data_IF_343370649773
#
_entry.id   IF_343370649773
#
_cell.length_a   1.000
_cell.length_b   1.000
_cell.length_c   1.000
_cell.angle_alpha   90.00
_cell.angle_beta   90.00
_cell.angle_gamma   90.00
#
_symmetry.space_group_name_H-M   'P 1'
#
loop_
_entity.id
_entity.type
_entity.pdbx_description
1 polymer ?
#
# COMPACT_ATOMS: atom_id res chain seq x y z
N UNK A 1 -2.15 -32.18 -22.43
CA UNK A 1 -2.99 -30.92 -21.91
C UNK A 1 -3.44 -30.86 -20.95
N UNK A 2 -2.16 -31.56 -19.87
CA UNK A 2 -2.71 -31.88 -18.44
C UNK A 2 -1.98 -30.39 -18.20
N UNK A 3 -0.49 -29.70 -18.07
CA UNK A 3 0.13 -29.05 -17.41
C UNK A 3 -0.49 -27.75 -17.87
N UNK A 4 -1.56 -27.45 -18.97
CA UNK A 4 -2.23 -26.12 -18.89
C UNK A 4 -3.28 -26.05 -17.87
N UNK A 5 -3.77 -27.08 -17.36
CA UNK A 5 -4.92 -27.01 -16.38
C UNK A 5 -4.38 -27.02 -15.13
N UNK A 6 -3.07 -27.11 -14.75
CA UNK A 6 -2.89 -26.86 -13.66
C UNK A 6 -2.24 -25.25 -13.08
N UNK A 7 -1.62 -24.86 -14.13
CA UNK A 7 -1.42 -23.34 -14.20
C UNK A 7 -3.05 -22.55 -14.03
N UNK A 8 -3.99 -23.13 -14.83
CA UNK A 8 -5.43 -22.32 -14.28
C UNK A 8 -5.68 -22.22 -13.48
N UNK A 9 -6.20 -23.56 -12.89
CA UNK A 9 -6.63 -23.87 -11.68
C UNK A 9 -6.00 -23.16 -10.31
N UNK A 10 -4.62 -22.99 -10.52
CA UNK A 10 -3.55 -22.22 -9.42
C UNK A 10 -3.98 -20.54 -9.56
N UNK A 11 -4.16 -20.20 -11.08
CA UNK A 11 -5.01 -18.45 -11.36
C UNK A 11 -6.06 -18.31 -10.83
N UNK A 12 -6.93 -19.72 -10.54
CA UNK A 12 -8.33 -19.51 -9.75
C UNK A 12 -7.92 -19.35 -8.99
N UNK A 13 -7.02 -19.83 -7.91
CA UNK A 13 -7.03 -19.51 -6.63
C UNK A 13 -6.68 -17.93 -6.00
N UNK A 14 -5.77 -17.44 -6.95
CA UNK A 14 -5.29 -16.03 -6.81
C UNK A 14 -6.30 -15.24 -6.92
N UNK A 15 -7.04 -15.59 -8.05
CA UNK A 15 -8.53 -15.06 -8.38
C UNK A 15 -9.67 -14.66 -6.85
N UNK A 16 -9.44 -15.64 -6.71
CA UNK A 16 -10.41 -15.50 -5.53
C UNK A 16 -9.83 -15.15 -4.17
N UNK A 17 -8.85 -15.50 -3.87
CA UNK A 17 -8.01 -14.29 -2.67
C UNK A 17 -8.00 -12.96 -3.16
N UNK A 18 -8.00 -12.61 -4.44
CA UNK A 18 -7.83 -11.23 -4.74
C UNK A 18 -9.84 -10.68 -4.46
N UNK A 19 -10.49 -11.10 -5.03
CA UNK A 19 -12.24 -11.53 -5.02
C UNK A 19 -12.02 -11.33 -3.13
N UNK A 20 -11.65 -12.02 -2.63
CA UNK A 20 -11.82 -11.86 -0.87
C UNK A 20 -11.65 -11.11 -0.59
N UNK A 21 -9.92 -9.74 -0.75
CA UNK A 21 -9.60 -9.24 -0.52
C UNK A 21 -10.56 -7.50 -1.05
N UNK A 22 -11.21 -7.71 -2.15
CA UNK A 22 -11.98 -6.71 -2.59
C UNK A 22 -13.36 -6.30 -1.59
N UNK A 23 -13.72 -8.20 -1.50
CA UNK A 23 -14.89 -8.11 -0.84
C UNK A 23 -14.86 -7.56 0.79
N UNK A 24 -13.74 -8.19 1.65
CA UNK A 24 -13.22 -7.69 2.87
C UNK A 24 -12.78 -6.18 2.79
N UNK A 25 -13.55 -4.72 2.94
CA UNK A 25 -13.36 -3.72 2.96
C UNK A 25 -11.66 -3.39 3.73
N UNK A 26 -10.83 -2.55 2.48
CA UNK A 26 -9.46 -2.46 2.90
C UNK A 26 -8.93 -1.82 4.47
N UNK A 27 -10.14 -1.70 5.38
CA UNK A 27 -9.90 -0.57 6.32
C UNK A 27 -8.53 -1.01 7.37
N UNK A 28 -7.69 -1.79 6.89
CA UNK A 28 -5.91 -1.57 7.34
C UNK A 28 -5.45 -1.21 6.81
N UNK A 29 -5.82 -1.37 5.15
CA UNK A 29 -4.85 -0.91 4.05
C UNK A 29 -4.85 0.86 3.96
N UNK A 30 -6.12 1.23 4.13
CA UNK A 30 -6.48 2.41 4.44
C UNK A 30 -5.70 3.45 5.17
N UNK A 31 -5.36 3.56 6.73
CA UNK A 31 -4.42 4.28 7.58
C UNK A 31 -3.06 3.89 7.09
N UNK A 32 -2.73 2.59 6.60
CA UNK A 32 -0.91 2.36 6.40
C UNK A 32 -0.84 3.32 5.00
N UNK A 33 -1.90 3.70 3.99
CA UNK A 33 -1.94 4.55 2.83
C UNK A 33 -1.35 5.88 3.47
N UNK A 34 -2.72 6.25 4.03
CA UNK A 34 -2.78 7.48 4.36
C UNK A 34 -1.48 8.40 5.24
N UNK A 35 -0.64 7.45 6.13
CA UNK A 35 0.15 7.71 6.85
C UNK A 35 1.41 7.85 5.76
N UNK A 36 1.43 6.56 4.58
CA UNK A 36 2.78 7.28 3.68
C UNK A 36 2.46 7.91 2.74
N UNK A 37 1.14 8.66 2.41
CA UNK A 37 0.96 10.02 1.89
C UNK A 37 1.01 10.99 2.50
N UNK A 38 1.30 11.23 4.15
CA UNK A 38 1.47 12.12 4.73
C UNK A 38 2.88 11.99 4.64
N UNK A 39 3.73 11.19 4.96
CA UNK A 39 5.31 11.16 4.50
C UNK A 39 5.61 11.41 3.86
N UNK A 40 5.10 11.56 2.57
CA UNK A 40 5.32 11.79 1.21
C UNK A 40 5.35 12.90 1.09
N UNK A 41 4.45 14.31 1.22
CA UNK A 41 3.59 15.56 1.99
C UNK A 41 5.07 16.02 2.60
N UNK A 42 5.48 15.37 3.68
CA UNK A 42 6.13 15.85 4.75
C UNK A 42 7.50 16.27 4.33
N UNK A 43 7.73 14.71 3.17
CA UNK A 43 9.53 15.08 2.88
C UNK A 43 9.27 16.31 1.61
N UNK A 44 8.07 16.75 0.65
CA UNK A 44 8.11 17.60 -0.22
C UNK A 44 8.09 18.87 0.23
N UNK A 45 7.57 19.06 1.64
CA UNK A 45 7.52 20.09 2.72
C UNK A 45 8.75 20.54 3.16
N UNK A 46 9.06 19.30 3.78
CA UNK A 46 11.04 19.63 4.21
C UNK A 46 11.50 20.13 3.87
N UNK A 47 11.54 20.26 2.28
CA UNK A 47 12.60 21.24 1.60
C UNK A 47 12.32 22.32 1.90
N UNK A 48 11.00 22.52 1.69
CA UNK A 48 11.07 24.87 2.65
C UNK A 48 12.14 24.48 3.43
N UNK A 49 12.57 25.72 3.82
CA UNK A 49 13.51 26.56 5.08
C UNK A 49 12.72 26.65 5.70
N UNK A 50 11.38 27.05 5.86
CA UNK A 50 10.25 27.37 7.17
C UNK A 50 10.45 26.14 8.29
N UNK A 51 10.10 24.89 7.57
CA UNK A 51 9.81 23.51 8.16
C UNK A 51 11.09 22.53 8.80
N UNK A 52 12.14 23.16 8.29
CA UNK A 52 13.14 22.56 8.78
C UNK A 52 13.59 22.40 10.29
N UNK A 53 12.90 23.24 10.90
CA UNK A 53 13.47 23.32 12.24
C UNK A 53 12.47 22.57 13.34
N UNK A 54 11.51 21.82 12.52
CA UNK A 54 10.28 20.86 13.13
C UNK A 54 10.97 19.46 13.10
N UNK A 55 11.83 19.01 12.03
CA UNK A 55 12.53 18.04 11.41
C UNK A 55 13.91 17.78 12.48
N UNK A 56 14.25 18.65 12.78
CA UNK A 56 15.46 18.39 13.53
C UNK A 56 14.50 18.26 15.07
N UNK A 57 14.05 18.41 15.66
CA UNK A 57 13.46 18.05 16.75
C UNK A 57 13.21 16.52 16.93
N UNK A 58 12.58 15.78 15.69
CA UNK A 58 12.23 14.46 15.87
C UNK A 58 13.44 13.56 15.84
N UNK A 59 14.82 14.17 15.35
CA UNK A 59 15.86 13.38 15.34
C UNK A 59 16.97 14.00 16.32
#
# INVERSE_FOLDING_TARGET
MSFLKGITNRLGIVGELLQFFIQNKWWWITPMIIILILFAFLIIFAQSSAVAPFIYTLF
#
